data_IF_503557775822
#
_entry.id   IF_503557775822
#
_cell.length_a   1.000
_cell.length_b   1.000
_cell.length_c   1.000
_cell.angle_alpha   90.00
_cell.angle_beta   90.00
_cell.angle_gamma   90.00
#
_symmetry.space_group_name_H-M   'P 1'
#
loop_
_entity.id
_entity.type
_entity.pdbx_description
1 polymer ?
#
# COMPACT_ATOMS: atom_id res chain seq x y z
N UNK A 1 8.05 21.05 10.13
CA UNK A 1 6.77 19.98 8.81
C UNK A 1 5.51 20.45 8.46
N UNK A 2 5.13 21.77 7.65
CA UNK A 2 4.25 22.33 7.65
C UNK A 2 3.10 21.55 6.59
N UNK A 3 3.27 20.34 5.91
CA UNK A 3 2.66 19.72 5.42
C UNK A 3 1.47 18.80 6.25
N UNK A 4 2.13 18.45 7.42
CA UNK A 4 1.19 17.38 8.09
C UNK A 4 0.10 18.04 8.85
N UNK A 5 0.30 19.83 9.41
CA UNK A 5 -1.44 20.28 8.97
C UNK A 5 -2.15 20.30 7.98
N UNK A 6 -2.03 20.72 7.07
CA UNK A 6 -2.67 20.74 5.64
C UNK A 6 -2.82 19.38 5.20
N UNK A 7 -2.88 18.28 5.39
CA UNK A 7 -3.04 16.74 5.45
C UNK A 7 -4.15 16.33 6.68
N UNK A 8 -3.38 16.87 7.37
CA UNK A 8 -4.82 17.19 8.30
C UNK A 8 -6.24 18.06 8.48
N UNK A 9 -6.10 19.14 7.84
CA UNK A 9 -7.19 19.72 7.21
C UNK A 9 -8.37 18.82 6.01
N UNK A 10 -7.31 18.02 5.47
CA UNK A 10 -7.88 17.22 4.13
C UNK A 10 -9.13 16.14 4.99
N UNK A 11 -8.27 15.62 6.08
CA UNK A 11 -8.86 14.27 6.91
C UNK A 11 -10.25 14.76 7.69
N UNK A 12 -10.08 15.81 8.55
CA UNK A 12 -11.08 16.88 9.25
C UNK A 12 -12.81 17.34 8.34
N UNK A 13 -11.82 17.59 7.08
CA UNK A 13 -12.99 17.77 6.12
C UNK A 13 -14.06 16.32 5.26
N UNK A 14 -13.52 15.28 6.04
CA UNK A 14 -13.79 13.89 5.59
C UNK A 14 -15.58 13.95 5.89
N UNK A 15 -16.18 13.34 4.93
CA UNK A 15 -17.47 13.47 5.01
C UNK A 15 -18.24 12.53 6.37
N UNK A 16 -17.51 11.65 6.61
CA UNK A 16 -17.81 10.68 7.83
C UNK A 16 -16.59 10.53 8.42
N UNK A 17 -17.26 10.33 9.47
CA UNK A 17 -16.09 9.71 10.78
C UNK A 17 -14.79 8.86 10.42
N UNK A 18 -13.93 9.30 10.80
CA UNK A 18 -12.32 8.03 10.00
C UNK A 18 -11.91 7.70 11.44
N UNK A 19 -12.07 5.67 11.14
CA UNK A 19 -11.16 5.14 11.84
C UNK A 19 -9.51 5.32 11.72
N UNK A 20 -8.77 5.80 10.60
CA UNK A 20 -7.73 5.88 10.36
C UNK A 20 -7.38 6.75 8.97
N UNK A 21 -6.96 7.27 8.61
CA UNK A 21 -6.12 7.90 7.51
C UNK A 21 -4.27 7.67 7.55
N UNK A 22 -3.68 7.54 6.61
CA UNK A 22 -2.50 7.01 6.45
C UNK A 22 -1.87 7.21 5.08
N UNK A 23 -0.62 7.69 4.92
CA UNK A 23 0.20 8.18 3.61
C UNK A 23 0.23 6.53 2.89
N UNK A 24 0.07 6.34 2.11
CA UNK A 24 0.96 5.11 1.15
C UNK A 24 1.35 5.52 -0.39
N UNK A 25 1.91 5.41 -1.57
CA UNK A 25 2.51 5.71 -2.57
C UNK A 25 3.85 6.22 -2.55
N UNK A 26 4.46 6.71 -2.92
CA UNK A 26 6.20 7.29 -3.36
C UNK A 26 6.79 7.51 -1.51
N UNK A 27 5.98 8.25 -0.90
CA UNK A 27 6.19 8.67 0.10
C UNK A 27 6.89 7.17 1.00
N UNK A 28 5.18 6.59 1.24
CA UNK A 28 5.55 5.11 1.81
C UNK A 28 6.37 4.10 1.62
N UNK A 29 6.82 4.32 0.12
CA UNK A 29 7.95 3.34 -0.73
C UNK A 29 9.14 3.36 -0.67
N UNK A 30 9.35 4.47 0.13
CA UNK A 30 10.66 5.48 0.44
C UNK A 30 11.25 6.05 -1.00
N UNK A 31 10.52 6.73 -2.13
CA UNK A 31 11.30 7.44 -2.86
C UNK A 31 10.00 8.29 -3.28
N UNK A 32 9.78 9.24 -2.87
CA UNK A 32 8.98 10.60 -3.05
C UNK A 32 9.72 11.32 -3.77
N UNK A 33 9.26 12.21 -5.04
CA UNK A 33 10.28 13.28 -5.02
C UNK A 33 9.58 14.48 -5.23
N UNK A 34 9.82 15.78 -5.78
CA UNK A 34 9.27 17.10 -5.03
C UNK A 34 7.69 17.24 -5.93
N UNK A 35 7.40 16.54 -6.54
CA UNK A 35 6.52 16.62 -7.61
C UNK A 35 5.62 15.17 -6.94
N UNK A 36 5.57 14.41 -5.99
CA UNK A 36 4.89 13.37 -6.04
C UNK A 36 3.87 13.82 -5.10
N UNK A 37 2.43 13.28 -5.41
CA UNK A 37 1.24 13.23 -4.32
C UNK A 37 1.36 12.32 -3.48
N UNK A 38 0.42 13.13 -2.13
CA UNK A 38 0.08 12.58 -1.27
C UNK A 38 -1.00 11.45 -1.15
N UNK A 39 -0.64 10.46 -2.09
CA UNK A 39 -1.37 9.29 -1.65
C UNK A 39 -2.21 8.79 -0.35
N UNK A 40 -3.55 9.49 0.17
CA UNK A 40 -3.73 9.02 1.62
C UNK A 40 -4.69 8.14 1.52
N UNK A 41 -4.70 7.29 2.39
CA UNK A 41 -6.11 6.08 2.37
C UNK A 41 -6.27 5.77 4.00
N UNK A 42 -7.48 5.22 3.95
CA UNK A 42 -7.78 4.98 5.43
C UNK A 42 -9.38 4.40 5.44
N UNK A 43 -9.80 4.30 6.21
CA UNK A 43 -10.95 3.71 6.55
C UNK A 43 -11.97 4.51 7.33
N UNK A 44 -13.12 4.49 6.78
CA UNK A 44 -14.32 5.51 7.58
C UNK A 44 -15.44 4.50 7.32
N UNK A 45 -16.24 5.37 8.77
CA UNK A 45 -17.93 4.85 8.99
C UNK A 45 -18.80 5.56 8.35
N UNK A 46 -19.46 4.75 7.16
CA UNK A 46 -20.66 5.46 7.09
C UNK A 46 -21.80 5.14 8.06
N UNK A 47 -22.94 5.92 7.53
CA UNK A 47 -24.40 5.63 8.67
C UNK A 47 -24.29 4.36 9.01
N UNK A 48 -24.67 3.78 10.11
CA UNK A 48 -25.72 2.62 10.09
C UNK A 48 -26.42 2.21 8.83
N UNK A 49 -27.54 3.22 9.04
CA UNK A 49 -29.14 4.05 8.29
C UNK A 49 -28.62 3.42 6.72
N UNK A 50 -27.57 3.99 6.62
CA UNK A 50 -27.48 3.93 4.81
C UNK A 50 -26.26 2.22 4.92
N UNK A 51 -25.86 1.73 5.78
CA UNK A 51 -25.37 -0.12 5.99
C UNK A 51 -26.49 -1.12 6.08
N UNK A 52 -27.57 -0.76 6.78
CA UNK A 52 -28.82 -1.64 6.85
C UNK A 52 -29.99 -1.41 6.00
N UNK A 53 -29.92 -0.47 5.37
CA UNK A 53 -30.85 0.22 4.75
C UNK A 53 -30.73 -0.39 2.99
N UNK A 54 -32.29 0.05 2.36
CA UNK A 54 -32.30 -1.47 1.37
C UNK A 54 -31.73 -0.54 -0.13
N UNK A 55 -30.66 0.53 0.22
CA UNK A 55 -30.72 1.37 -1.27
C UNK A 55 -28.97 0.40 -0.99
N UNK A 56 -28.16 0.50 -1.72
CA UNK A 56 -26.46 -0.08 -2.17
C UNK A 56 -26.01 1.23 -1.64
N UNK A 57 -25.22 1.34 -0.95
CA UNK A 57 -24.96 2.81 0.02
C UNK A 57 -23.17 2.96 -0.97
N UNK A 58 -22.54 3.71 -1.33
CA UNK A 58 -21.46 4.00 -1.91
C UNK A 58 -20.26 3.94 -0.54
N UNK A 59 -19.56 3.26 -0.57
CA UNK A 59 -18.59 2.66 0.04
C UNK A 59 -16.96 2.98 0.48
N UNK A 60 -16.87 4.07 -1.15
CA UNK A 60 -16.00 4.46 -1.35
C UNK A 60 -16.13 6.01 -1.68
N UNK A 61 -15.12 6.48 -0.70
CA UNK A 61 -14.83 8.08 -0.99
C UNK A 61 -13.76 8.33 -1.54
N UNK A 62 -13.56 9.12 -2.70
CA UNK A 62 -12.67 9.61 -3.84
C UNK A 62 -12.28 10.98 -3.40
N UNK A 63 -11.07 11.65 -3.56
CA UNK A 63 -11.20 12.86 -3.63
C UNK A 63 -9.55 13.09 -4.28
N UNK A 64 -9.45 13.82 -5.62
CA UNK A 64 -8.28 14.16 -5.55
C UNK A 64 -8.05 15.46 -6.33
N UNK A 65 -6.88 16.43 -6.32
CA UNK A 65 -6.67 17.64 -6.31
C UNK A 65 -5.59 18.24 -6.15
N UNK A 66 -5.44 19.58 -6.25
CA UNK A 66 -4.45 20.50 -5.94
C UNK A 66 -4.75 21.55 -4.52
N UNK A 67 -4.72 21.09 -3.81
CA UNK A 67 -4.93 22.24 -2.45
C UNK A 67 -3.70 22.89 -1.78
N UNK A 68 -3.76 24.32 -1.44
CA UNK A 68 -2.83 25.00 -0.91
C UNK A 68 -1.05 24.62 -1.76
N UNK A 69 -1.27 24.08 -2.91
CA UNK A 69 0.71 23.49 -3.42
C UNK A 69 0.56 22.18 -3.29
N UNK A 70 -0.41 21.06 -2.98
CA UNK A 70 -0.08 19.96 -2.51
C UNK A 70 -1.36 19.17 -3.69
N UNK A 71 -0.60 18.42 -4.14
CA UNK A 71 -1.50 17.62 -5.04
C UNK A 71 -1.49 16.31 -4.14
N UNK A 72 -3.35 15.96 -3.89
CA UNK A 72 -3.77 15.11 -2.87
C UNK A 72 -4.87 13.67 -3.61
N UNK A 73 -4.30 12.95 -3.43
CA UNK A 73 -5.04 11.77 -3.54
C UNK A 73 -5.49 10.92 -2.70
N UNK A 74 -7.00 11.34 -2.11
CA UNK A 74 -7.24 10.45 -0.94
C UNK A 74 -8.59 9.20 -1.44
N UNK A 75 -8.57 8.30 -0.98
CA UNK A 75 -9.18 6.93 -1.18
C UNK A 75 -9.40 6.82 0.03
N UNK A 76 -10.84 6.57 0.66
CA UNK A 76 -10.90 5.99 1.79
C UNK A 76 -12.51 5.15 1.52
N UNK A 77 -12.22 3.43 2.09
CA UNK A 77 -12.99 2.95 2.11
C UNK A 77 -14.52 2.63 3.46
N UNK A 78 -15.31 2.31 3.55
CA UNK A 78 -16.39 1.61 4.51
C UNK A 78 -15.10 0.69 5.18
N UNK A 79 -16.02 0.69 6.49
CA UNK A 79 -14.92 -0.49 7.51
C UNK A 79 -15.43 -1.50 6.92
N UNK A 80 -16.17 -2.34 6.38
CA UNK A 80 -17.12 -3.64 6.08
C UNK A 80 -16.13 -3.52 4.68
N UNK A 81 -16.26 -2.71 3.87
CA UNK A 81 -15.41 -3.02 2.39
C UNK A 81 -13.94 -3.52 2.71
N UNK A 82 -13.46 -2.22 3.42
CA UNK A 82 -11.57 -2.76 4.28
C UNK A 82 -11.48 -3.99 4.95
N UNK A 83 -12.44 -4.16 5.74
CA UNK A 83 -12.02 -5.51 6.66
C UNK A 83 -12.57 -6.64 5.73
N UNK A 84 -13.55 -6.92 4.60
CA UNK A 84 -13.68 -7.55 3.50
C UNK A 84 -11.91 -7.67 2.96
N UNK A 85 -11.65 -6.56 2.57
CA UNK A 85 -10.44 -6.78 1.64
C UNK A 85 -9.42 -7.04 2.35
N UNK A 86 -9.15 -6.57 3.54
CA UNK A 86 -7.92 -7.29 4.62
C UNK A 86 -8.28 -8.92 4.36
N UNK A 87 -9.42 -9.47 4.77
CA UNK A 87 -9.57 -10.87 4.72
C UNK A 87 -8.69 -11.56 3.36
N UNK A 88 -8.67 -10.73 2.06
CA UNK A 88 -8.40 -11.27 0.78
C UNK A 88 -6.59 -11.30 0.74
N UNK A 89 -6.25 -11.69 -0.24
CA UNK A 89 -4.86 -12.10 -0.48
C UNK A 89 -4.71 -10.32 -1.08
N UNK A 90 -4.64 -9.34 -0.96
CA UNK A 90 -4.35 -7.90 -0.83
C UNK A 90 -3.50 -7.31 -0.02
N UNK A 91 -2.19 -7.46 -0.14
CA UNK A 91 -0.98 -7.16 0.13
C UNK A 91 -1.31 -5.18 0.16
N UNK A 92 -1.88 -4.43 -0.67
CA UNK A 92 -1.94 -3.36 -1.09
C UNK A 92 -2.47 -3.07 0.28
N UNK A 93 -4.06 -3.28 0.70
CA UNK A 93 -4.75 -3.02 2.24
C UNK A 93 -3.96 -3.22 3.34
N UNK A 94 -3.14 -4.12 3.33
CA UNK A 94 -2.13 -4.08 4.35
C UNK A 94 -0.92 -2.99 4.94
N UNK A 95 -0.39 -2.46 3.32
CA UNK A 95 0.30 -1.36 3.33
C UNK A 95 -0.41 -0.41 3.90
N UNK A 96 -1.35 -0.17 3.28
CA UNK A 96 -2.69 0.94 4.19
C UNK A 96 -2.51 1.29 5.55
N UNK A 97 -2.61 -0.05 6.16
CA UNK A 97 -3.47 -0.17 7.38
C UNK A 97 -2.12 -0.14 8.34
N UNK A 98 -0.66 -0.72 7.93
CA UNK A 98 0.58 -1.00 8.35
C UNK A 98 1.59 0.28 8.37
N UNK A 99 0.74 1.58 7.47
CA UNK A 99 1.80 2.45 7.24
C UNK A 99 2.15 3.24 8.72
N UNK A 100 3.62 3.62 8.39
CA UNK A 100 4.02 3.94 9.81
C UNK A 100 3.41 5.78 9.38
N UNK A 101 3.33 6.41 8.32
CA UNK A 101 3.33 7.41 8.27
C UNK A 101 1.24 7.77 8.37
N UNK A 102 1.54 7.89 9.76
CA UNK A 102 -0.04 8.34 10.02
C UNK A 102 -0.57 9.56 9.85
N UNK A 103 -1.83 10.21 9.42
CA UNK A 103 -1.96 11.67 9.50
C UNK A 103 -3.44 11.04 10.46
N UNK A 104 -4.20 10.59 10.66
CA UNK A 104 -5.33 10.67 11.80
C UNK A 104 -4.94 8.79 12.10
N UNK A 105 -5.77 8.96 13.07
CA UNK A 105 -5.79 7.18 13.92
C UNK A 105 -6.79 7.63 15.07
N UNK A 106 -7.33 6.56 15.42
CA UNK A 106 -8.44 6.17 16.69
C UNK A 106 -8.26 4.57 17.45
N UNK A 107 -8.58 4.07 18.91
CA UNK A 107 -7.95 3.52 19.17
C UNK A 107 -8.05 2.10 18.33
N UNK A 108 -9.52 2.02 17.78
CA UNK A 108 -9.75 1.44 16.95
C UNK A 108 -8.89 0.53 15.26
N UNK A 109 -7.89 1.92 15.52
CA UNK A 109 -6.94 1.30 14.12
C UNK A 109 -5.60 0.78 14.91
N UNK A 110 -5.72 0.81 16.36
CA UNK A 110 -4.66 0.40 16.80
C UNK A 110 -5.24 -1.50 16.97
N UNK A 111 -6.33 -1.45 17.13
CA UNK A 111 -6.98 -2.81 17.33
C UNK A 111 -6.37 -3.24 16.42
N UNK A 112 -7.19 -2.60 14.89
CA UNK A 112 -7.50 -2.96 13.87
C UNK A 112 -6.03 -3.93 12.82
N UNK A 113 -4.75 -3.01 13.68
CA UNK A 113 -3.14 -3.23 13.49
C UNK A 113 -3.62 -4.63 13.62
N UNK A 114 -3.46 -4.99 15.16
CA UNK A 114 -2.97 -6.12 15.99
C UNK A 114 -3.88 -7.42 15.15
N UNK A 115 -5.05 -7.25 14.62
CA UNK A 115 -5.54 -8.42 13.77
C UNK A 115 -4.96 -8.62 12.52
N UNK A 116 -4.51 -7.38 12.10
CA UNK A 116 -3.35 -7.78 10.92
C UNK A 116 -2.40 -9.05 10.26
N UNK A 117 -1.87 -9.42 11.54
CA UNK A 117 -1.19 -10.95 11.41
C UNK A 117 -1.80 -11.96 11.17
N UNK A 118 -3.62 -11.73 11.51
CA UNK A 118 -4.36 -12.93 11.30
C UNK A 118 -4.55 -13.16 10.23
N UNK A 119 -4.77 -11.81 8.83
CA UNK A 119 -5.45 -11.85 7.67
C UNK A 119 -4.37 -12.11 7.00
N UNK A 120 -2.84 -12.30 7.37
CA UNK A 120 -1.84 -12.75 5.95
C UNK A 120 -1.81 -14.21 6.11
N UNK A 121 -1.66 -14.58 5.13
CA UNK A 121 -1.74 -15.69 4.18
C UNK A 121 -0.31 -15.88 2.99
N UNK A 122 -0.37 -17.15 3.03
CA UNK A 122 0.84 -17.10 1.80
C UNK A 122 0.64 -17.22 0.70
N UNK A 123 -0.71 -17.04 0.29
CA UNK A 123 -1.25 -16.42 -1.13
C UNK A 123 -1.30 -14.74 -1.19
N UNK A 124 -0.47 -14.21 -0.39
CA UNK A 124 -0.27 -12.74 -0.68
C UNK A 124 1.03 -12.30 -1.78
N UNK A 125 1.49 -13.68 -1.87
CA UNK A 125 3.08 -13.71 -2.62
C UNK A 125 2.10 -13.77 -4.35
N UNK A 126 0.83 -13.98 -4.67
CA UNK A 126 0.43 -13.81 -6.22
C UNK A 126 -0.33 -12.43 -6.08
N UNK A 127 -0.41 -11.86 -5.30
CA UNK A 127 -0.68 -10.18 -5.13
C UNK A 127 0.36 -9.40 -5.72
N UNK A 128 1.87 -9.32 -5.28
CA UNK A 128 3.03 -9.26 -5.38
C UNK A 128 3.39 -9.35 -6.50
N UNK A 129 3.44 -10.77 -7.08
CA UNK A 129 3.82 -11.49 -8.15
C UNK A 129 2.98 -10.85 -9.49
N UNK A 130 1.58 -10.64 -9.22
CA UNK A 130 0.79 -10.15 -10.06
C UNK A 130 0.71 -8.32 -10.45
N UNK A 131 1.01 -7.73 -9.61
CA UNK A 131 1.41 -6.20 -9.03
C UNK A 131 2.86 -6.44 -9.91
N UNK A 132 3.95 -6.72 -9.72
CA UNK A 132 5.09 -6.93 -10.09
C UNK A 132 5.17 -7.23 -11.72
N UNK A 133 4.53 -7.80 -11.90
CA UNK A 133 4.32 -8.43 -14.04
C UNK A 133 3.91 -7.31 -14.31
N UNK A 134 2.48 -6.42 -13.80
CA UNK A 134 2.08 -5.32 -14.57
C UNK A 134 2.81 -3.85 -14.28
N UNK A 135 3.63 -3.69 -13.73
CA UNK A 135 5.03 -2.61 -13.64
C UNK A 135 5.77 -3.31 -14.53
N UNK A 136 6.30 -4.00 -14.80
CA UNK A 136 7.04 -4.28 -15.68
C UNK A 136 6.55 -4.37 -17.00
N UNK A 137 5.49 -5.00 -17.56
CA UNK A 137 4.39 -4.36 -18.63
C UNK A 137 4.46 -3.11 -18.75
N UNK A 138 4.29 -2.06 -17.49
CA UNK A 138 4.52 -0.68 -17.98
C UNK A 138 6.04 0.21 -18.28
N UNK A 139 6.91 -0.52 -17.59
CA UNK A 139 8.19 -0.62 -17.70
C UNK A 139 8.70 -0.61 -19.11
N UNK A 140 8.28 -1.85 -19.43
CA UNK A 140 9.17 -2.07 -21.33
C UNK A 140 7.87 -1.41 -22.07
N UNK A 141 6.56 -0.44 -21.88
CA UNK A 141 6.11 0.31 -22.99
C UNK A 141 6.77 2.05 -23.13
N UNK A 142 7.25 2.29 -22.47
CA UNK A 142 8.12 3.39 -23.00
C UNK A 142 9.33 3.20 -23.58
N UNK A 143 9.35 4.35 -24.52
CA UNK A 143 11.35 3.80 -25.00
C UNK A 143 11.29 5.53 -24.92
N UNK A 144 12.33 6.02 -24.10
CA UNK A 144 13.16 5.40 -22.79
C UNK A 144 11.95 5.00 -22.03
N UNK A 145 12.52 3.92 -21.62
CA UNK A 145 11.26 3.71 -19.81
C UNK A 145 11.77 4.52 -18.64
N UNK A 146 10.75 4.78 -18.06
CA UNK A 146 10.83 5.53 -16.91
C UNK A 146 11.04 4.60 -15.52
N UNK A 147 11.94 5.21 -14.68
CA UNK A 147 12.30 5.09 -13.55
C UNK A 147 11.61 4.42 -12.43
N UNK A 148 10.10 5.14 -12.21
CA UNK A 148 9.01 5.05 -10.82
C UNK A 148 8.74 3.69 -11.37
N UNK A 149 8.14 2.91 -13.24
CA UNK A 149 7.62 1.38 -12.77
C UNK A 149 8.93 0.77 -12.28
N UNK A 150 9.83 0.80 -12.96
CA UNK A 150 11.37 -0.10 -11.97
C UNK A 150 11.22 0.05 -10.88
N UNK A 151 11.29 0.86 -10.02
CA UNK A 151 11.53 0.80 -8.69
C UNK A 151 10.05 0.31 -8.07
N UNK A 152 9.02 0.23 -8.40
CA UNK A 152 7.81 -0.75 -8.05
C UNK A 152 7.56 -1.83 -8.01
N UNK A 153 8.05 -2.27 -9.32
CA UNK A 153 8.52 -3.72 -9.44
C UNK A 153 9.71 -4.26 -8.17
N UNK A 154 10.66 -3.44 -8.14
CA UNK A 154 11.89 -4.07 -7.21
C UNK A 154 10.81 -4.09 -5.65
N UNK A 155 10.36 -2.80 -5.65
CA UNK A 155 9.56 -2.18 -4.20
C UNK A 155 8.69 -3.80 -3.58
N UNK A 156 8.01 -4.54 -5.10
CA UNK A 156 6.80 -5.06 -4.93
C UNK A 156 7.47 -6.52 -4.91
N UNK A 157 8.45 -6.71 -5.65
CA UNK A 157 8.45 -7.99 -4.81
C UNK A 157 9.56 -8.38 -3.89
N UNK A 158 10.55 -7.43 -3.31
CA UNK A 158 10.99 -6.73 -2.15
C UNK A 158 10.00 -7.54 -1.01
N UNK A 159 8.83 -6.48 -1.10
CA UNK A 159 7.76 -6.93 -0.05
C UNK A 159 7.34 -8.68 -0.07
N UNK A 160 6.75 -8.77 -0.78
CA UNK A 160 6.43 -10.13 -1.25
C UNK A 160 7.59 -11.03 -0.79
N UNK A 161 8.82 -10.84 -0.59
CA UNK A 161 9.92 -12.07 -0.33
C UNK A 161 9.62 -11.65 1.20
N UNK A 162 10.24 -10.53 1.50
CA UNK A 162 10.07 -10.46 2.89
C UNK A 162 8.58 -10.78 3.82
N UNK A 163 7.58 -10.20 3.32
CA UNK A 163 6.64 -10.93 3.80
C UNK A 163 6.69 -12.69 4.02
N UNK A 164 6.78 -13.01 2.86
CA UNK A 164 6.70 -14.88 2.98
C UNK A 164 8.16 -15.32 3.93
N UNK A 165 8.75 -14.69 4.01
CA UNK A 165 9.83 -15.14 5.08
C UNK A 165 9.69 -14.64 6.52
N UNK A 166 8.75 -13.51 6.74
CA UNK A 166 8.84 -13.02 8.34
C UNK A 166 7.47 -13.36 8.81
N UNK A 167 6.55 -12.98 7.87
CA UNK A 167 5.20 -12.77 8.15
C UNK A 167 4.93 -11.69 8.57
N UNK A 168 5.43 -10.46 8.22
CA UNK A 168 5.63 -9.23 8.43
C UNK A 168 5.58 -8.53 7.09
N UNK A 169 4.61 -7.29 7.35
CA UNK A 169 4.67 -6.10 6.18
C UNK A 169 6.02 -5.39 6.05
N UNK A 170 6.61 -4.92 4.84
CA UNK A 170 7.47 -3.91 5.36
C UNK A 170 7.46 -3.33 2.94
N UNK A 171 7.06 -2.17 3.31
CA UNK A 171 6.44 -1.55 2.25
C UNK A 171 7.62 -0.33 1.37
N UNK A 172 8.36 0.49 2.28
CA UNK A 172 9.98 0.48 2.04
C UNK A 172 10.70 0.25 1.17
N UNK A 173 11.36 0.72 0.02
CA UNK A 173 12.11 -0.05 -0.60
C UNK A 173 13.53 0.20 -0.24
N UNK A 174 14.15 1.19 0.41
CA UNK A 174 15.34 1.24 0.97
C UNK A 174 15.18 0.36 2.05
N UNK A 175 14.17 0.38 3.52
CA UNK A 175 14.40 -0.66 4.57
C UNK A 175 14.46 -2.18 3.76
N UNK A 176 13.57 -2.20 2.70
CA UNK A 176 13.75 -4.15 2.10
C UNK A 176 15.16 -4.00 1.70
N UNK A 177 15.80 -3.39 1.07
CA UNK A 177 17.11 -3.35 0.64
C UNK A 177 18.54 -3.25 1.69
N UNK A 178 17.96 -2.68 3.47
CA UNK A 178 19.23 -3.09 4.23
C UNK A 178 19.26 -4.47 3.81
N UNK A 179 18.48 -6.03 3.86
CA UNK A 179 18.59 -6.92 3.81
C UNK A 179 18.92 -7.34 2.38
N UNK A 180 18.13 -7.07 0.85
CA UNK A 180 18.01 -7.45 0.42
C UNK A 180 20.02 -7.16 -0.80
N UNK A 181 20.30 -5.97 -0.38
CA UNK A 181 21.83 -5.90 -0.45
C UNK A 181 22.09 -5.39 -2.08
N UNK A 182 21.08 -4.85 -3.00
CA UNK A 182 20.96 -4.58 -4.16
C UNK A 182 21.37 -3.31 -4.58
N UNK A 183 22.98 -3.49 -5.37
CA UNK A 183 23.53 -2.25 -5.00
C UNK A 183 22.87 -1.00 -5.74
N UNK A 184 22.35 -1.31 -7.21
CA UNK A 184 21.37 -0.33 -7.77
C UNK A 184 20.60 0.50 -7.59
N UNK A 185 20.05 -0.15 -6.53
CA UNK A 185 18.52 0.48 -5.98
C UNK A 185 18.96 1.97 -5.46
N UNK A 186 19.61 2.31 -5.19
CA UNK A 186 20.23 3.63 -4.49
C UNK A 186 20.21 4.88 -5.66
N UNK A 187 20.93 4.32 -6.73
CA UNK A 187 21.24 5.17 -7.90
C UNK A 187 19.63 5.55 -8.17
N UNK A 188 18.67 4.34 -8.50
CA UNK A 188 17.50 4.44 -8.97
C UNK A 188 16.91 5.32 -8.32
N UNK A 189 16.81 5.34 -7.05
CA UNK A 189 15.99 5.69 -5.98
C UNK A 189 16.34 7.88 -6.04
N UNK A 190 17.96 8.07 -6.29
CA UNK A 190 18.71 9.17 -6.69
C UNK A 190 17.94 9.57 -8.03
N UNK A 191 18.25 8.85 -9.35
CA UNK A 191 17.42 9.52 -10.20
C UNK A 191 16.45 9.41 -10.53
N UNK A 192 15.11 8.46 -9.44
CA UNK A 192 13.93 9.38 -9.30
C UNK A 192 13.50 10.61 -8.33
N UNK A 193 14.13 11.23 -7.56
CA UNK A 193 14.50 11.71 -6.89
C UNK A 193 14.60 13.22 -7.48
N UNK A 194 15.78 13.32 -8.44
CA UNK A 194 16.54 14.23 -9.08
C UNK A 194 15.78 14.73 -10.05
N UNK A 195 15.03 13.50 -10.98
CA UNK A 195 14.66 13.83 -12.22
C UNK A 195 12.52 13.71 -12.56
N UNK A 196 12.28 13.52 -11.19
CA UNK A 196 10.62 13.63 -10.89
C UNK A 196 10.19 12.37 -11.66
N UNK A 197 8.77 12.73 -11.70
CA UNK A 197 8.38 11.25 -12.28
C UNK A 197 7.92 10.96 -13.66
N UNK A 198 9.26 11.68 -14.45
CA UNK A 198 9.82 11.67 -16.09
C UNK A 198 11.76 11.03 -16.02
N UNK A 199 12.06 11.11 -14.85
CA UNK A 199 13.49 9.99 -15.07
C UNK A 199 13.71 9.03 -15.81
N UNK A 200 14.73 8.74 -16.58
CA UNK A 200 14.61 7.85 -17.86
C UNK A 200 15.38 6.81 -17.69
N UNK A 201 15.73 5.60 -18.03
CA UNK A 201 16.73 4.77 -18.45
C UNK A 201 17.66 4.86 -19.98
N UNK A 202 18.94 4.17 -20.02
CA UNK A 202 18.71 3.65 -21.26
C UNK A 202 19.10 2.01 -21.47
N UNK A 203 19.55 2.14 -23.00
CA UNK A 203 19.35 1.10 -23.03
C UNK A 203 20.12 -0.25 -22.90
N UNK A 204 21.22 0.38 -22.37
CA UNK A 204 22.37 -0.28 -21.53
C UNK A 204 21.90 -1.39 -20.39
N UNK A 205 20.95 -0.37 -20.00
CA UNK A 205 20.11 -0.78 -18.27
C UNK A 205 19.40 -2.11 -18.59
N UNK A 206 18.82 -2.08 -19.73
CA UNK A 206 17.19 -3.38 -19.75
C UNK A 206 17.76 -4.50 -20.09
N UNK A 207 18.78 -5.05 -20.43
CA UNK A 207 19.05 -6.71 -20.24
C UNK A 207 19.56 -7.01 -19.00
N UNK A 208 20.04 -5.85 -17.73
CA UNK A 208 20.10 -5.97 -16.64
C UNK A 208 19.45 -6.23 -15.92
N UNK A 209 18.02 -5.10 -15.96
CA UNK A 209 16.90 -5.05 -15.33
C UNK A 209 16.23 -6.23 -15.21
N UNK A 210 16.00 -6.69 -16.44
CA UNK A 210 15.41 -8.18 -17.22
C UNK A 210 15.61 -9.43 -16.42
N UNK A 211 16.71 -9.38 -15.93
CA UNK A 211 17.68 -10.90 -15.50
C UNK A 211 17.16 -10.44 -13.90
N UNK A 212 17.38 -9.02 -13.41
CA UNK A 212 17.45 -9.03 -11.97
C UNK A 212 15.33 -8.79 -11.83
N UNK A 213 14.65 -8.74 -12.76
CA UNK A 213 13.43 -8.94 -12.61
C UNK A 213 12.99 -10.62 -12.69
N UNK A 214 13.21 -11.32 -13.13
CA UNK A 214 13.53 -12.78 -13.32
C UNK A 214 13.59 -13.49 -11.99
N UNK A 215 15.16 -12.89 -11.93
CA UNK A 215 15.93 -13.30 -10.59
C UNK A 215 15.02 -13.26 -9.27
N UNK A 216 14.29 -12.37 -9.28
CA UNK A 216 13.32 -11.26 -7.97
C UNK A 216 11.91 -12.44 -7.49
N UNK A 217 11.55 -12.23 -9.14
CA UNK A 217 10.22 -13.45 -9.31
C UNK A 217 10.60 -14.72 -8.87
N UNK A 218 11.18 -15.52 -9.13
CA UNK A 218 12.13 -16.90 -8.97
C UNK A 218 12.34 -16.50 -7.52
N UNK A 219 12.66 -15.68 -6.94
CA UNK A 219 12.84 -15.48 -5.20
C UNK A 219 11.66 -15.38 -4.51
N UNK A 220 10.39 -14.74 -5.11
CA UNK A 220 9.54 -14.84 -4.54
C UNK A 220 8.71 -15.75 -5.16
N UNK A 221 8.69 -16.70 -5.96
CA UNK A 221 8.05 -18.02 -5.74
C UNK A 221 8.75 -18.84 -4.85
N UNK A 222 9.94 -18.68 -4.68
CA UNK A 222 10.75 -19.68 -3.98
C UNK A 222 10.35 -19.45 -2.41
N UNK A 223 9.95 -18.60 -2.23
CA UNK A 223 9.87 -17.46 -0.64
C UNK A 223 8.32 -17.92 -0.29
N UNK A 224 7.62 -17.71 -1.79
CA UNK A 224 5.81 -18.68 -1.09
C UNK A 224 6.16 -20.09 -0.94
N UNK A 225 6.82 -21.03 -2.11
CA UNK A 225 6.85 -22.35 -1.60
C UNK A 225 7.30 -22.96 -0.40
N UNK A 226 8.55 -22.00 0.28
CA UNK A 226 8.99 -22.32 1.82
C UNK A 226 8.04 -21.20 3.11
N UNK A 227 7.16 -20.46 2.61
CA UNK A 227 6.64 -19.94 3.44
C UNK A 227 6.02 -20.85 4.20
N UNK A 228 5.77 -20.34 5.79
CA UNK A 228 5.39 -21.22 6.89
C UNK A 228 3.58 -20.74 7.23
N UNK A 229 3.22 -19.30 6.23
CA UNK A 229 2.42 -18.43 6.64
C UNK A 229 1.30 -19.30 6.17
N UNK A 230 0.03 -19.22 7.59
CA UNK A 230 -1.41 -20.05 6.77
C UNK A 230 -1.87 -19.82 5.48
N UNK A 231 -2.41 -20.85 4.78
CA UNK A 231 -3.63 -20.40 3.51
C UNK A 231 -4.77 -19.67 3.75
N UNK A 232 -4.96 -19.61 4.56
CA UNK A 232 -6.62 -18.94 4.88
C UNK A 232 -6.33 -18.07 5.98
N UNK A 233 -7.16 -16.65 5.92
CA UNK A 233 -6.95 -15.82 6.69
C UNK A 233 -7.68 -16.37 8.44
N UNK A 234 -7.24 -16.18 9.56
CA UNK A 234 -7.98 -16.57 10.90
C UNK A 234 -8.85 -15.52 11.58
N UNK A 235 -8.25 -14.25 10.60
CA UNK A 235 -9.23 -13.10 11.71
C UNK A 235 -10.72 -12.98 11.47
N UNK A 236 -11.35 -13.36 10.72
CA UNK A 236 -12.43 -13.28 10.32
C UNK A 236 -13.76 -12.88 11.58
N UNK A 237 -13.64 -13.82 12.35
CA UNK A 237 -14.66 -13.43 13.60
C UNK A 237 -14.03 -12.05 14.29
N UNK A 238 -12.80 -11.49 15.03
CA UNK A 238 -12.54 -10.48 15.65
C UNK A 238 -12.54 -9.22 14.89
N UNK A 239 -12.30 -9.85 12.87
CA UNK A 239 -13.01 -8.42 12.37
C UNK A 239 -14.10 -8.22 12.39
N UNK A 240 -15.22 -9.03 12.37
CA UNK A 240 -16.37 -9.09 12.84
C UNK A 240 -16.82 -8.55 13.74
N UNK A 241 -16.26 -8.77 14.93
CA UNK A 241 -16.42 -8.41 16.25
C UNK A 241 -16.08 -6.74 16.36
N UNK A 242 -15.13 -6.25 15.47
CA UNK A 242 -14.65 -4.92 15.93
C UNK A 242 -15.43 -3.95 14.86
N UNK A 243 -16.21 -4.75 13.64
CA UNK A 243 -17.04 -3.79 12.64
C UNK A 243 -18.17 -3.85 13.51
N UNK A 244 -18.69 -4.58 14.29
CA UNK A 244 -19.81 -4.35 15.19
C UNK A 244 -20.19 -3.54 16.09
N UNK A 245 -19.36 -3.53 16.66
CA UNK A 245 -18.48 -2.88 17.79
C UNK A 245 -18.95 -1.30 17.53
N UNK A 246 -17.65 -1.23 16.09
CA UNK A 246 -17.61 -0.08 15.10
C UNK A 246 -19.11 0.46 15.10
N UNK A 247 -20.19 -0.26 14.93
CA UNK A 247 -21.05 0.18 14.25
C UNK A 247 -22.33 0.80 15.12
N UNK A 248 -22.37 -0.22 16.04
CA UNK A 248 -22.99 0.04 17.76
C UNK A 248 -22.80 1.32 18.57
N UNK A 249 -21.25 1.42 18.57
CA UNK A 249 -20.69 2.56 18.84
C UNK A 249 -21.89 4.16 19.50
N UNK A 250 -21.93 4.57 20.64
CA UNK A 250 -23.15 5.98 20.28
C UNK A 250 -24.43 5.80 20.33
N UNK A 251 -24.98 4.31 20.23
CA UNK A 251 -26.16 4.28 20.20
C UNK A 251 -27.12 4.19 21.71
#
# INVERSE_FOLDING_TARGET
MIVKPRLQQHVEQHPYPLVFATISGAHLYGFPSADSDYDLRGVHLLPLAEVVGLKVANETVEKSGVYDGLEIDLVTHDARKFFTLLLRKNGYVLEQLLSPLVVHSTPEHEELKALAPGCITRHHAHHYLGFAATQWKLFQKDHPPKVKPLLYVYRVLLTGIHLMRTGQVEANLLRLNEDAKLPYIGELVERKMAGGERSKLTDADLTFHQREYERLVSGLEEAFRQSQLPEVPSAHAALNDLLVRLRLRGR
#
